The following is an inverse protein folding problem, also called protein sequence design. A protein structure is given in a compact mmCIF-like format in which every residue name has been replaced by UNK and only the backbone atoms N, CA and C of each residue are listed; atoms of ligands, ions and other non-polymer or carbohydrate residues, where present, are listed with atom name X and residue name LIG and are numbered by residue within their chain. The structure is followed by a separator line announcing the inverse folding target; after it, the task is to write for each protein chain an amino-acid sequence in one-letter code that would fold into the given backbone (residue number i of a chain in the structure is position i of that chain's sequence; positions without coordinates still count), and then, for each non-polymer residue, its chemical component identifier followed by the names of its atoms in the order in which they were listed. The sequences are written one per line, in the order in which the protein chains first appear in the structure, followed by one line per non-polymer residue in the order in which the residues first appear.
data_IF_707369598501
#
_entry.id   IF_707369598501
#
_cell.length_a   1.000
_cell.length_b   1.000
_cell.length_c   1.000
_cell.angle_alpha   90.00
_cell.angle_beta   90.00
_cell.angle_gamma   90.00
#
_symmetry.space_group_name_H-M   'P 1'
#
loop_
_entity.id
_entity.type
_entity.pdbx_description
1 polymer ?
#
# COMPACT_ATOMS: atom_id res chain seq x y z
N UNK A 1 18.43 8.28 -6.75
CA UNK A 1 19.52 7.32 -6.48
C UNK A 1 19.06 5.69 -6.05
N UNK A 2 19.41 4.99 -6.43
CA UNK A 2 19.06 3.09 -5.82
C UNK A 2 20.27 2.27 -5.93
N UNK A 3 20.17 1.29 -5.42
CA UNK A 3 21.33 0.33 -4.96
C UNK A 3 20.32 -0.97 -4.70
N UNK A 4 20.32 -2.03 -5.61
CA UNK A 4 19.72 -3.43 -5.78
C UNK A 4 20.77 -4.69 -5.94
N UNK A 5 20.30 -5.89 -5.23
CA UNK A 5 21.25 -6.85 -5.00
C UNK A 5 19.87 -7.88 -5.27
N UNK A 6 20.62 -9.07 -6.15
CA UNK A 6 20.12 -10.33 -6.02
C UNK A 6 20.96 -11.55 -5.67
N UNK A 7 20.26 -12.61 -5.01
CA UNK A 7 21.43 -13.81 -4.65
C UNK A 7 20.51 -14.91 -4.62
N UNK A 8 20.92 -15.92 -5.56
CA UNK A 8 20.29 -17.11 -5.84
C UNK A 8 21.81 -18.71 -5.45
N UNK A 9 20.54 -19.58 -5.24
CA UNK A 9 21.78 -20.49 -5.65
C UNK A 9 20.79 -21.57 -6.28
N UNK A 10 20.92 -22.43 -7.27
CA UNK A 10 20.92 -23.87 -7.71
C UNK A 10 19.10 -24.01 -7.44
N UNK A 11 18.58 -22.38 -8.34
CA UNK A 11 16.96 -22.73 -7.99
C UNK A 11 16.27 -23.04 -6.62
N UNK A 12 16.84 -22.98 -5.78
CA UNK A 12 16.84 -23.68 -4.10
C UNK A 12 16.27 -22.50 -3.92
N UNK A 13 16.42 -21.20 -4.13
CA UNK A 13 16.41 -20.15 -3.24
C UNK A 13 16.80 -18.89 -4.80
N UNK A 14 16.18 -17.69 -4.53
CA UNK A 14 16.12 -16.25 -5.17
C UNK A 14 16.08 -15.39 -3.63
N UNK A 15 16.84 -14.44 -3.83
CA UNK A 15 16.78 -13.36 -3.11
C UNK A 15 16.85 -12.03 -3.43
N UNK A 16 16.49 -11.11 -3.75
CA UNK A 16 16.61 -9.70 -4.25
C UNK A 16 16.05 -8.64 -3.26
N UNK A 17 17.06 -7.13 -3.72
CA UNK A 17 16.51 -5.99 -2.68
C UNK A 17 16.92 -4.96 -3.72
N UNK A 18 16.07 -4.10 -3.32
CA UNK A 18 16.73 -2.47 -3.84
C UNK A 18 16.58 -1.65 -2.39
N UNK A 19 17.23 -0.30 -2.46
CA UNK A 19 16.81 0.35 -1.67
C UNK A 19 17.00 1.71 -2.75
N UNK A 20 15.98 2.74 -2.88
CA UNK A 20 15.74 3.79 -3.96
C UNK A 20 15.21 5.34 -3.26
N UNK A 21 16.27 5.86 -3.04
CA UNK A 21 16.27 7.18 -3.23
C UNK A 21 15.54 7.97 -3.82
N UNK A 22 14.58 9.00 -3.65
CA UNK A 22 14.00 9.98 -4.57
C UNK A 22 13.55 11.12 -4.06
N UNK A 23 14.12 12.29 -4.76
CA UNK A 23 13.71 13.55 -4.50
C UNK A 23 12.80 14.10 -5.43
N UNK A 24 12.35 14.90 -5.51
CA UNK A 24 11.13 15.63 -6.46
C UNK A 24 9.98 16.46 -5.62
N UNK A 25 10.52 17.82 -6.66
CA UNK A 25 9.67 19.04 -6.64
C UNK A 25 8.70 19.33 -7.71
N UNK A 26 7.65 19.19 -7.16
CA UNK A 26 6.33 19.72 -7.94
C UNK A 26 6.25 20.75 -7.94
N UNK A 27 5.72 21.48 -8.83
CA UNK A 27 5.03 23.31 -8.95
C UNK A 27 3.14 22.86 -9.02
N UNK A 28 2.49 23.83 -8.81
CA UNK A 28 1.02 23.63 -9.10
C UNK A 28 0.05 22.68 -8.59
N UNK A 29 0.59 21.61 -7.71
CA UNK A 29 -0.35 20.87 -6.82
C UNK A 29 -1.39 20.94 -6.56
N UNK A 30 -2.39 20.20 -6.96
CA UNK A 30 -3.79 20.38 -6.93
C UNK A 30 -4.28 19.43 -5.76
N UNK A 31 -4.58 19.33 -4.50
CA UNK A 31 -5.39 18.75 -3.89
C UNK A 31 -6.96 18.97 -3.72
N UNK A 32 -7.49 17.96 -3.36
CA UNK A 32 -9.17 17.93 -3.03
C UNK A 32 -9.52 17.90 -1.60
N UNK A 33 -9.42 18.22 -0.99
CA UNK A 33 -10.10 18.66 0.62
C UNK A 33 -11.13 18.69 1.08
N UNK A 34 -11.96 17.97 2.07
CA UNK A 34 -13.24 18.39 2.84
C UNK A 34 -12.96 19.93 3.04
N UNK A 35 -14.15 20.45 2.83
CA UNK A 35 -14.91 21.23 3.67
C UNK A 35 -15.84 21.58 4.76
N UNK A 36 -15.43 22.58 5.51
CA UNK A 36 -16.60 22.16 6.79
C UNK A 36 -18.11 21.72 6.19
N UNK A 37 -18.13 22.36 4.86
CA UNK A 37 -19.45 22.25 4.57
C UNK A 37 -20.18 20.71 4.16
N UNK A 38 -18.95 19.97 3.91
CA UNK A 38 -19.24 18.24 3.70
C UNK A 38 -19.15 18.16 2.40
N UNK A 39 -18.72 18.79 1.27
CA UNK A 39 -17.95 18.68 -0.02
C UNK A 39 -16.30 19.20 -0.18
N UNK A 40 -15.98 18.38 -1.26
CA UNK A 40 -14.74 18.49 -1.35
C UNK A 40 -14.43 18.99 -2.07
N UNK A 41 -13.62 20.41 -2.17
CA UNK A 41 -13.22 21.43 -2.53
C UNK A 41 -11.40 21.77 -3.56
N UNK A 42 -10.85 21.46 -4.58
CA UNK A 42 -9.72 21.47 -4.56
C UNK A 42 -8.92 22.63 -4.20
N UNK A 43 -7.71 22.98 -3.90
CA UNK A 43 -6.51 23.36 -3.29
C UNK A 43 -5.63 23.39 -3.35
N UNK A 44 -4.93 24.71 -4.38
CA UNK A 44 -3.96 24.53 -4.98
C UNK A 44 -2.61 24.76 -4.17
N UNK A 45 -1.56 23.90 -3.78
CA UNK A 45 -0.11 23.81 -3.23
C UNK A 45 0.38 24.04 -3.91
N UNK A 46 1.04 25.46 -4.27
CA UNK A 46 2.11 25.81 -5.49
C UNK A 46 3.07 24.50 -5.38
N UNK A 47 3.93 24.60 -4.31
CA UNK A 47 4.99 24.07 -4.28
C UNK A 47 4.90 23.08 -3.29
N UNK A 48 5.71 21.43 -3.92
CA UNK A 48 5.45 20.47 -2.79
C UNK A 48 6.96 20.00 -3.25
N UNK A 49 7.70 20.10 -1.93
CA UNK A 49 8.66 18.89 -2.01
C UNK A 49 8.91 17.93 -1.78
N UNK A 50 8.94 16.62 -2.14
CA UNK A 50 8.19 15.03 -1.79
C UNK A 50 9.61 14.45 -1.80
N UNK A 51 10.86 13.79 -0.64
CA UNK A 51 11.27 13.29 -0.84
C UNK A 51 11.34 11.61 0.00
N UNK A 52 12.32 10.80 -0.27
CA UNK A 52 12.48 9.77 0.73
C UNK A 52 13.56 8.71 0.18
N UNK A 53 12.77 7.66 1.04
CA UNK A 53 13.58 5.70 0.53
C UNK A 53 12.34 4.93 0.18
N UNK A 54 12.57 4.05 -0.64
CA UNK A 54 11.58 2.82 -0.49
C UNK A 54 13.30 2.02 -0.25
N UNK A 55 12.07 0.97 -0.08
CA UNK A 55 13.01 -0.50 -0.03
C UNK A 55 12.36 -1.53 -0.38
N UNK A 56 12.59 -2.66 -1.17
CA UNK A 56 12.20 -3.62 -1.58
C UNK A 56 12.38 -4.85 -1.42
N UNK A 57 12.52 -6.00 -0.98
CA UNK A 57 12.96 -7.21 -0.75
C UNK A 57 11.80 -8.26 -1.59
N UNK A 58 12.33 -8.93 -2.39
CA UNK A 58 11.88 -10.73 -2.44
C UNK A 58 12.63 -11.67 -2.70
N UNK A 59 11.31 -12.77 -1.89
CA UNK A 59 12.31 -13.80 -1.62
C UNK A 59 11.93 -15.06 -2.12
N UNK A 60 12.14 -15.83 -2.93
CA UNK A 60 11.65 -16.98 -3.60
C UNK A 60 12.34 -18.05 -2.82
N UNK A 61 11.67 -19.64 -2.55
CA UNK A 61 12.32 -20.53 -1.75
C UNK A 61 10.91 -21.57 -2.43
N UNK A 62 12.14 -22.65 -3.12
CA UNK A 62 11.91 -23.95 -3.45
C UNK A 62 11.95 -24.83 -2.18
N UNK A 63 11.12 -25.24 -1.21
CA UNK A 63 10.83 -26.19 -0.07
C UNK A 63 11.00 -27.31 -0.03
N UNK A 64 10.45 -28.14 -1.63
CA UNK A 64 10.51 -29.76 -1.84
C UNK A 64 9.71 -29.27 -3.20
N UNK A 65 9.41 -30.48 -4.43
CA UNK A 65 9.28 -30.76 -5.41
C UNK A 65 7.40 -29.88 -5.30
N UNK A 66 6.91 -30.38 -4.11
CA UNK A 66 5.44 -29.84 -4.09
C UNK A 66 5.08 -28.45 -3.18
N UNK A 67 6.36 -27.94 -2.79
CA UNK A 67 6.13 -27.07 -1.61
C UNK A 67 6.94 -25.38 -2.63
N UNK A 68 6.42 -24.48 -2.74
CA UNK A 68 7.11 -22.86 -2.73
C UNK A 68 6.62 -21.62 -1.91
N UNK A 69 7.69 -21.43 -1.54
CA UNK A 69 7.23 -19.95 -0.87
C UNK A 69 7.91 -18.62 -1.28
N UNK A 70 6.63 -17.89 -1.26
CA UNK A 70 7.38 -16.42 -2.04
C UNK A 70 6.85 -15.46 -0.72
N UNK A 71 7.53 -14.47 -0.64
CA UNK A 71 7.59 -13.38 0.13
C UNK A 71 8.31 -11.79 0.06
N UNK A 72 7.20 -10.97 -0.23
CA UNK A 72 7.49 -9.67 -1.09
C UNK A 72 7.23 -8.83 0.06
N UNK A 73 8.18 -7.84 0.60
CA UNK A 73 8.06 -6.80 1.06
C UNK A 73 8.38 -5.49 0.69
N UNK A 74 8.00 -4.10 0.96
CA UNK A 74 8.01 -2.98 0.86
C UNK A 74 7.92 -2.00 2.48
N UNK A 75 9.05 -1.31 1.79
CA UNK A 75 8.79 -0.25 2.96
C UNK A 75 9.02 0.71 2.87
N UNK A 76 8.18 2.21 2.55
CA UNK A 76 8.43 3.54 2.35
C UNK A 76 8.44 4.45 3.33
N UNK A 77 9.31 5.59 3.13
CA UNK A 77 9.11 6.48 4.01
C UNK A 77 9.09 7.93 3.36
N UNK A 78 8.25 8.60 3.14
CA UNK A 78 7.95 9.46 2.05
C UNK A 78 7.20 10.93 2.58
N UNK A 79 8.04 11.74 3.23
CA UNK A 79 7.50 13.02 3.46
C UNK A 79 7.40 13.46 2.10
N UNK A 80 6.24 14.49 2.26
CA UNK A 80 5.80 15.61 1.36
C UNK A 80 4.96 16.46 1.36
N UNK A 81 6.44 17.78 1.58
CA UNK A 81 6.45 18.70 2.38
C UNK A 81 5.57 20.15 1.15
N UNK A 82 4.59 20.85 2.07
CA UNK A 82 4.35 21.81 1.21
C UNK A 82 5.51 23.21 1.34
N UNK A 83 6.01 23.76 0.43
CA UNK A 83 7.25 24.68 0.01
C UNK A 83 6.78 25.84 -0.35
N UNK A 84 5.27 25.79 -1.04
CA UNK A 84 4.63 27.12 -1.81
C UNK A 84 4.94 28.41 -0.43
N UNK A 85 4.81 29.50 -1.47
CA UNK A 85 4.78 30.76 -0.57
C UNK A 85 3.58 30.81 0.24
N UNK A 86 3.02 31.12 1.42
CA UNK A 86 1.81 31.68 2.17
C UNK A 86 1.05 32.27 1.02
N UNK A 87 -0.53 32.15 1.37
CA UNK A 87 -1.50 32.64 0.73
C UNK A 87 -1.95 33.26 1.45
N UNK A 88 -1.47 34.05 2.58
CA UNK A 88 -1.75 35.13 3.72
C UNK A 88 -1.20 34.36 4.51
N UNK A 89 -0.85 35.97 5.41
CA UNK A 89 -0.02 36.15 6.83
C UNK A 89 -0.37 34.79 7.78
N UNK A 90 -1.95 34.14 7.83
CA UNK A 90 -2.31 33.36 8.67
C UNK A 90 -2.10 31.71 8.10
N UNK A 91 -1.70 32.00 6.90
CA UNK A 91 -1.38 30.41 6.30
C UNK A 91 -0.59 29.75 6.81
N UNK A 92 -0.73 28.32 7.59
CA UNK A 92 0.00 27.78 8.50
C UNK A 92 -0.25 26.46 7.88
N UNK A 93 0.10 26.59 6.46
CA UNK A 93 -0.02 25.23 5.61
C UNK A 93 2.06 24.82 5.15
N UNK A 94 2.53 26.16 5.10
CA UNK A 94 3.97 26.27 4.65
C UNK A 94 4.85 25.45 5.56
N UNK A 95 5.60 24.31 4.97
CA UNK A 95 6.80 23.46 6.06
C UNK A 95 5.84 22.46 6.29
N UNK A 96 4.80 22.15 6.00
CA UNK A 96 3.76 20.90 6.53
C UNK A 96 3.55 20.09 5.82
N UNK A 97 3.71 18.64 6.19
CA UNK A 97 3.06 17.08 5.54
C UNK A 97 1.55 17.56 4.62
N UNK A 98 1.74 17.27 3.43
CA UNK A 98 0.57 17.11 2.64
C UNK A 98 -0.18 16.35 3.44
N UNK A 99 -1.81 16.91 3.61
CA UNK A 99 -2.71 15.83 3.94
C UNK A 99 -2.93 14.65 3.58
N UNK A 100 -3.37 13.94 3.88
CA UNK A 100 -4.04 12.38 3.45
C UNK A 100 -2.82 11.27 3.41
N UNK A 101 -1.56 12.01 3.06
CA UNK A 101 -0.67 11.14 2.47
C UNK A 101 0.79 10.55 3.90
N UNK A 102 0.40 9.52 4.15
CA UNK A 102 1.29 8.76 4.82
C UNK A 102 2.30 9.21 4.68
N UNK A 103 3.47 9.41 5.94
CA UNK A 103 4.73 9.57 5.76
C UNK A 103 5.65 8.69 5.80
N UNK A 104 4.87 6.92 6.62
CA UNK A 104 5.19 5.27 6.78
C UNK A 104 4.29 4.95 6.00
N UNK A 105 4.59 3.46 5.20
CA UNK A 105 3.93 2.80 4.95
C UNK A 105 4.76 1.38 4.80
N UNK A 106 4.06 0.40 4.92
CA UNK A 106 4.69 -0.93 4.43
C UNK A 106 3.47 -1.95 4.29
N UNK A 107 4.22 -2.86 3.21
CA UNK A 107 3.43 -4.14 3.23
C UNK A 107 4.65 -5.35 3.12
N UNK A 108 3.72 -6.69 3.32
CA UNK A 108 3.86 -7.81 3.29
C UNK A 108 3.14 -8.63 2.58
N UNK A 109 3.86 -9.15 1.68
CA UNK A 109 2.61 -10.64 1.03
C UNK A 109 3.60 -11.72 1.07
N UNK A 110 2.72 -12.41 1.45
CA UNK A 110 3.36 -14.24 1.36
C UNK A 110 2.48 -15.02 0.81
N UNK A 111 2.96 -15.58 -0.38
CA UNK A 111 2.46 -16.90 0.04
C UNK A 111 3.24 -18.13 -0.29
N UNK A 112 2.04 -18.91 -0.06
CA UNK A 112 2.71 -20.64 0.44
C UNK A 112 1.88 -21.67 -0.42
N UNK A 113 2.33 -22.20 -2.05
CA UNK A 113 2.21 -23.06 -2.49
C UNK A 113 2.75 -24.07 -2.14
N UNK A 114 1.14 -25.53 -2.57
CA UNK A 114 1.75 -26.44 -2.58
C UNK A 114 1.01 -27.27 -3.19
N UNK A 115 1.70 -27.92 -4.48
CA UNK A 115 0.83 -28.18 -5.54
C UNK A 115 -0.33 -27.73 -6.20
N UNK A 116 -1.03 -27.91 -6.74
CA UNK A 116 -2.09 -26.54 -7.29
C UNK A 116 -3.04 -25.72 -5.96
N UNK A 117 -2.58 -25.79 -5.22
CA UNK A 117 -3.03 -24.84 -3.71
C UNK A 117 -2.14 -23.70 -3.57
N UNK A 118 -2.80 -22.71 -3.37
CA UNK A 118 -1.95 -21.80 -3.02
C UNK A 118 -2.74 -20.76 -1.85
N UNK A 119 -2.22 -20.61 -0.60
CA UNK A 119 -2.17 -19.78 0.85
C UNK A 119 -1.51 -18.79 0.29
N UNK A 120 -2.81 -17.24 0.49
CA UNK A 120 -1.85 -15.99 0.50
C UNK A 120 -2.22 -15.50 1.93
N UNK A 121 -1.63 -14.76 2.38
CA UNK A 121 -1.38 -13.37 3.48
C UNK A 121 -0.77 -12.39 2.83
N UNK A 122 -1.54 -11.21 3.06
CA UNK A 122 -1.05 -9.80 3.04
C UNK A 122 -1.30 -9.20 4.31
N UNK A 123 -0.11 -7.91 4.28
CA UNK A 123 -0.19 -7.29 5.64
C UNK A 123 0.29 -5.67 4.96
N UNK A 124 -0.54 -5.13 5.48
CA UNK A 124 0.13 -3.70 5.13
C UNK A 124 -0.51 -2.89 6.44
N UNK A 125 0.58 -1.64 6.47
CA UNK A 125 0.45 -0.47 7.49
C UNK A 125 0.48 0.61 6.88
N UNK A 126 -0.22 1.70 7.50
CA UNK A 126 0.00 3.12 6.81
C UNK A 126 0.14 4.45 8.31
N UNK A 127 0.80 4.75 8.46
CA UNK A 127 0.90 5.52 9.49
C UNK A 127 0.11 6.76 9.41
N UNK A 128 -0.14 7.86 10.92
CA UNK A 128 -1.18 8.60 10.74
C UNK A 128 -0.82 9.77 9.29
N UNK A 129 -2.15 10.19 9.14
CA UNK A 129 -2.39 11.38 8.41
C UNK A 129 -2.45 12.32 8.61
N UNK A 130 -1.99 13.53 8.57
CA UNK A 130 -3.00 14.87 8.62
C UNK A 130 -4.76 14.73 7.34
N UNK A 131 -5.23 15.85 7.93
CA UNK A 131 -6.77 15.89 7.20
C UNK A 131 -6.67 17.12 6.75
N UNK A 132 -5.72 17.84 7.28
CA UNK A 132 -5.62 19.94 6.90
C UNK A 132 -4.61 20.07 6.73
N UNK A 133 -3.89 20.95 5.45
CA UNK A 133 -2.80 21.50 5.87
C UNK A 133 -2.46 22.78 6.40
N UNK A 134 -2.73 22.55 7.64
CA UNK A 134 -1.95 23.37 8.60
C UNK A 134 -1.31 22.30 9.87
N UNK A 135 -1.59 20.66 9.35
CA UNK A 135 -1.28 19.88 10.07
C UNK A 135 -1.65 19.67 11.54
N UNK A 136 -2.96 20.28 11.86
CA UNK A 136 -3.88 20.30 12.91
C UNK A 136 -3.64 18.91 14.04
N UNK A 137 -3.18 18.88 15.21
CA UNK A 137 -3.54 17.86 16.10
C UNK A 137 -4.84 17.60 16.74
N UNK A 138 -5.99 18.33 16.72
CA UNK A 138 -7.04 17.68 17.11
C UNK A 138 -7.77 16.71 16.38
N UNK A 139 -8.91 16.03 16.61
CA UNK A 139 -9.48 14.72 16.92
C UNK A 139 -10.01 14.83 15.99
N UNK A 140 -10.07 15.62 14.87
CA UNK A 140 -10.21 15.86 13.42
C UNK A 140 -9.16 16.08 12.63
N UNK A 141 -7.98 16.39 13.21
CA UNK A 141 -6.99 17.25 12.10
C UNK A 141 -6.32 15.88 12.17
N UNK A 142 -6.01 14.61 12.62
CA UNK A 142 -5.58 13.41 11.81
C UNK A 142 -6.33 12.16 11.99
N UNK A 143 -5.97 11.29 11.05
CA UNK A 143 -6.74 10.09 10.76
C UNK A 143 -5.33 9.27 11.65
N UNK A 144 -5.65 7.94 12.27
CA UNK A 144 -4.86 7.24 13.03
C UNK A 144 -4.31 6.27 12.51
N UNK A 145 -3.54 5.78 12.33
CA UNK A 145 -2.30 4.63 12.21
C UNK A 145 -3.69 3.58 11.76
N UNK A 146 -3.26 2.64 10.81
CA UNK A 146 -4.31 1.49 10.63
C UNK A 146 -2.78 0.42 10.38
N UNK A 147 -3.30 -1.21 10.29
CA UNK A 147 -2.80 -2.22 9.44
C UNK A 147 -3.92 -3.19 9.03
N UNK A 148 -3.89 -3.73 8.13
CA UNK A 148 -4.66 -4.35 7.36
C UNK A 148 -3.95 -5.79 6.89
N UNK A 149 -4.89 -7.04 7.11
CA UNK A 149 -4.46 -8.40 6.70
C UNK A 149 -5.55 -8.67 6.11
N UNK A 150 -5.09 -9.41 5.19
CA UNK A 150 -5.91 -10.24 3.93
C UNK A 150 -5.77 -11.54 3.90
N UNK A 151 -6.14 -12.41 3.62
CA UNK A 151 -5.94 -13.98 3.54
C UNK A 151 -7.07 -14.37 2.00
N UNK A 152 -6.31 -15.17 1.08
CA UNK A 152 -7.10 -16.07 0.22
C UNK A 152 -6.47 -17.52 0.07
N UNK A 153 -7.41 -18.22 -0.34
CA UNK A 153 -7.24 -19.62 -0.71
C UNK A 153 -7.13 -19.68 -1.84
N UNK A 154 -6.67 -20.20 -3.28
CA UNK A 154 -6.88 -20.61 -4.15
C UNK A 154 -6.40 -21.82 -4.71
N UNK A 155 -7.21 -22.86 -5.45
CA UNK A 155 -7.14 -23.81 -6.14
C UNK A 155 -7.55 -23.55 -7.50
N UNK A 156 -6.14 -23.93 -8.20
CA UNK A 156 -6.32 -24.62 -9.52
C UNK A 156 -6.62 -26.13 -10.60
N UNK A 157 -7.40 -26.19 -10.90
CA UNK A 157 -7.53 -27.34 -11.72
C UNK A 157 -7.43 -27.59 -13.03
N UNK A 158 -6.50 -27.99 -13.46
CA UNK A 158 -6.10 -28.27 -14.99
C UNK A 158 -7.19 -29.54 -15.66
N UNK A 159 -8.16 -29.04 -16.82
CA UNK A 159 -9.30 -29.60 -17.43
C UNK A 159 -8.25 -29.94 -18.78
N UNK A 160 -8.36 -31.02 -19.78
CA UNK A 160 -8.02 -31.02 -21.16
C UNK A 160 -8.27 -29.85 -21.92
N UNK A 161 -9.42 -29.28 -21.62
CA UNK A 161 -9.76 -27.96 -22.68
C UNK A 161 -9.71 -26.17 -22.07
N UNK A 162 -9.15 -26.05 -20.55
CA UNK A 162 -9.29 -25.10 -19.75
C UNK A 162 -8.11 -25.51 -18.64
N UNK A 163 -7.97 -24.49 -18.48
CA UNK A 163 -7.73 -24.30 -16.58
C UNK A 163 -8.67 -23.83 -15.68
N UNK A 164 -8.28 -24.01 -14.41
CA UNK A 164 -10.05 -23.25 -13.94
C UNK A 164 -9.51 -23.26 -12.58
N UNK A 165 -9.52 -22.25 -11.85
CA UNK A 165 -9.03 -21.50 -10.59
C UNK A 165 -10.45 -20.84 -9.70
N UNK A 166 -9.76 -21.40 -8.65
CA UNK A 166 -11.16 -20.73 -7.61
C UNK A 166 -10.53 -19.86 -6.81
N UNK A 167 -10.87 -18.91 -6.17
CA UNK A 167 -10.51 -18.34 -5.33
C UNK A 167 -11.56 -17.95 -4.16
N UNK A 168 -11.05 -17.80 -2.50
CA UNK A 168 -11.55 -17.62 -1.62
C UNK A 168 -11.28 -16.37 -0.87
N UNK A 169 -11.48 -15.33 -0.92
CA UNK A 169 -10.50 -14.54 -0.22
C UNK A 169 -11.56 -13.80 1.15
N UNK A 170 -10.55 -13.13 2.42
CA UNK A 170 -11.19 -12.69 3.90
C UNK A 170 -10.47 -11.28 3.57
N UNK A 171 -11.17 -10.15 3.17
CA UNK A 171 -10.05 -8.97 3.26
C UNK A 171 -10.55 -8.15 4.92
N UNK A 172 -9.92 -7.62 5.44
CA UNK A 172 -9.77 -7.18 6.43
C UNK A 172 -10.16 -8.18 7.95
N UNK A 173 -9.34 -8.93 7.59
CA UNK A 173 -9.33 -10.84 8.64
C UNK A 173 -9.83 -10.30 10.31
N UNK A 174 -8.90 -9.24 10.93
CA UNK A 174 -9.19 -8.71 12.10
C UNK A 174 -10.46 -7.86 12.36
N UNK A 175 -10.95 -7.37 11.28
CA UNK A 175 -12.22 -6.23 11.44
C UNK A 175 -11.35 -4.86 11.89
N UNK A 176 -10.30 -4.26 11.64
CA UNK A 176 -9.99 -3.07 12.00
C UNK A 176 -10.77 -2.08 11.35
N UNK A 177 -11.56 -1.13 12.17
CA UNK A 177 -11.79 0.32 11.61
C UNK A 177 -10.69 1.33 11.51
N UNK A 178 -10.93 1.45 10.52
CA UNK A 178 -10.45 2.35 9.68
C UNK A 178 -10.93 3.87 8.94
N UNK A 179 -10.29 4.49 8.82
CA UNK A 179 -10.77 5.42 7.89
C UNK A 179 -9.12 6.22 7.03
N UNK A 180 -10.16 6.00 6.00
CA UNK A 180 -9.05 6.61 4.49
C UNK A 180 -9.02 7.97 4.28
N UNK A 181 -10.36 8.60 4.50
CA UNK A 181 -11.05 10.08 4.29
C UNK A 181 -11.61 10.21 5.85
N UNK A 182 -11.72 11.47 6.27
CA UNK A 182 -12.01 12.14 7.29
C UNK A 182 -14.28 11.77 7.09
N UNK A 183 -14.39 10.95 8.32
CA UNK A 183 -15.91 10.71 8.31
C UNK A 183 -16.34 9.74 7.36
N UNK A 184 -15.96 9.13 6.55
CA UNK A 184 -16.12 8.22 5.28
C UNK A 184 -15.42 6.66 6.26
N UNK A 185 -16.06 5.91 7.14
CA UNK A 185 -16.02 4.29 7.48
C UNK A 185 -15.39 3.55 6.31
N UNK A 186 -14.41 2.56 6.41
CA UNK A 186 -13.78 1.52 5.26
C UNK A 186 -15.13 0.16 5.65
N UNK A 187 -15.15 -0.62 5.10
CA UNK A 187 -15.02 -2.01 4.98
C UNK A 187 -14.81 -2.33 6.24
N UNK A 188 -15.45 -3.07 7.25
CA UNK A 188 -14.98 -4.42 8.08
C UNK A 188 -14.48 -5.38 7.26
N UNK A 189 -13.97 -6.68 8.19
CA UNK A 189 -13.99 -8.05 7.50
C UNK A 189 -15.32 -8.17 6.19
N UNK A 190 -14.98 -8.79 5.48
CA UNK A 190 -15.39 -9.04 4.08
C UNK A 190 -14.93 -10.08 3.22
N UNK A 191 -15.95 -10.63 2.05
CA UNK A 191 -15.58 -12.01 1.73
C UNK A 191 -15.59 -11.70 0.25
N UNK A 192 -14.78 -12.33 -0.27
CA UNK A 192 -14.47 -12.34 -1.84
C UNK A 192 -14.42 -13.80 -2.35
N UNK A 193 -15.38 -13.89 -3.71
CA UNK A 193 -15.57 -15.90 -4.37
C UNK A 193 -14.92 -15.13 -5.62
N UNK A 194 -13.56 -15.78 -6.37
CA UNK A 194 -13.90 -15.24 -8.06
C UNK A 194 -13.42 -17.04 -8.31
N UNK A 195 -13.68 -16.79 -9.95
CA UNK A 195 -13.79 -17.97 -11.06
C UNK A 195 -13.10 -17.98 -11.52
N UNK A 196 -12.05 -18.32 -12.29
CA UNK A 196 -11.10 -17.87 -13.34
C UNK A 196 -11.21 -18.91 -14.39
N UNK A 197 -11.60 -19.08 -15.57
CA UNK A 197 -11.48 -19.85 -16.32
C UNK A 197 -10.62 -19.48 -17.94
N UNK A 198 -9.18 -20.13 -18.10
CA UNK A 198 -8.16 -19.82 -19.07
C UNK A 198 -8.61 -20.89 -20.07
N UNK A 199 -8.77 -21.22 -21.37
CA UNK A 199 -9.56 -22.01 -22.37
C UNK A 199 -8.02 -22.73 -23.04
N UNK A 200 -8.07 -23.59 -23.53
CA UNK A 200 -6.39 -24.12 -23.85
C UNK A 200 -7.22 -24.14 -25.35
N UNK A 201 -6.15 -24.01 -26.35
CA UNK A 201 -6.15 -24.03 -27.95
C UNK A 201 -5.08 -25.26 -28.37
#
# INVERSE_FOLDING_TARGET
AGLSFAIGKNEIYSLSGSATWFESYISDWIIWLPTTKGFFSPDNIKDVHAYGIELKGDLDIVLSKDWQMQLDGTLSWTPSINEGEPRSPADQSVGKQLPYVPEYSSSVTGRLSWRTWSFLYKWCYYSERYTMSSNDITLTGKLPQYFMSNIALEKEISFKWADVSFKGAVNNLFNEEYLSVLSRPMPGINFEIFVGITPKW
#
